data_IF_490964678432
#
_entry.id   IF_490964678432
#
_cell.length_a   1.000
_cell.length_b   1.000
_cell.length_c   1.000
_cell.angle_alpha   90.00
_cell.angle_beta   90.00
_cell.angle_gamma   90.00
#
_symmetry.space_group_name_H-M   'P 1'
#
loop_
_entity.id
_entity.type
_entity.pdbx_description
1 polymer ?
#
# COMPACT_ATOMS: atom_id res chain seq x y z
N UNK A 1 15.76 29.51 34.14
CA UNK A 1 15.74 27.96 32.81
C UNK A 1 14.54 27.38 33.16
N UNK A 2 13.22 28.16 32.55
CA UNK A 2 11.99 27.56 32.34
C UNK A 2 12.12 26.46 31.38
N UNK A 3 11.66 25.53 31.99
CA UNK A 3 11.39 24.08 30.55
C UNK A 3 10.03 24.12 30.46
N UNK A 4 9.58 24.66 29.44
CA UNK A 4 8.44 24.45 28.72
C UNK A 4 7.76 22.85 28.57
N UNK A 5 6.64 22.70 29.68
CA UNK A 5 5.98 21.53 29.27
C UNK A 5 5.36 21.76 27.94
N UNK A 6 5.64 21.64 26.80
CA UNK A 6 4.40 21.45 26.02
C UNK A 6 3.45 20.31 25.95
N UNK A 7 2.00 20.16 27.13
CA UNK A 7 1.13 19.15 26.51
C UNK A 7 1.06 18.71 25.42
N UNK A 8 1.38 17.75 25.74
CA UNK A 8 1.06 16.34 24.68
C UNK A 8 -0.59 16.07 24.92
N UNK A 9 -1.00 16.80 24.06
CA UNK A 9 -2.97 17.22 23.94
C UNK A 9 -3.17 16.42 23.23
N UNK A 10 -2.38 15.54 22.08
CA UNK A 10 -2.68 14.73 20.81
C UNK A 10 -2.90 13.63 21.25
N UNK A 11 -3.00 13.11 22.23
CA UNK A 11 -3.15 11.40 22.28
C UNK A 11 -4.01 10.87 23.31
N UNK A 12 -5.06 11.70 23.58
CA UNK A 12 -6.25 11.37 24.63
C UNK A 12 -7.45 11.36 24.06
N UNK A 13 -7.37 11.94 23.00
CA UNK A 13 -8.74 11.88 22.26
C UNK A 13 -8.96 9.74 21.58
N UNK A 14 -8.08 9.41 21.60
CA UNK A 14 -8.52 8.24 20.54
C UNK A 14 -9.05 6.91 22.31
N UNK A 15 -9.42 6.68 23.04
CA UNK A 15 -9.77 5.48 23.95
C UNK A 15 -11.31 5.87 23.80
N UNK A 16 -11.92 6.30 23.08
CA UNK A 16 -13.24 6.26 22.89
C UNK A 16 -13.70 5.14 21.98
N UNK A 17 -12.97 4.60 21.54
CA UNK A 17 -13.15 3.38 20.65
C UNK A 17 -12.79 2.04 21.53
N UNK A 18 -12.88 0.97 21.33
CA UNK A 18 -12.40 -0.24 21.60
C UNK A 18 -11.92 -1.14 20.69
N UNK A 19 -11.06 -0.33 19.78
CA UNK A 19 -10.85 -0.73 18.68
C UNK A 19 -9.36 -1.66 18.79
N UNK A 20 -9.66 -2.63 18.48
CA UNK A 20 -8.01 -3.23 18.18
C UNK A 20 -7.44 -3.67 17.09
N UNK A 21 -6.57 -2.56 16.73
CA UNK A 21 -5.50 -2.52 15.77
C UNK A 21 -4.55 -3.36 15.96
N UNK A 22 -4.23 -3.51 14.59
CA UNK A 22 -3.43 -4.62 14.26
C UNK A 22 -2.21 -4.10 13.59
N UNK A 23 -0.63 -4.01 13.22
CA UNK A 23 0.57 -4.49 12.06
C UNK A 23 -0.32 -5.52 11.42
N UNK A 24 0.60 -5.59 10.10
CA UNK A 24 0.71 -6.72 9.63
C UNK A 24 2.08 -5.97 8.25
N UNK A 25 2.58 -7.30 7.91
CA UNK A 25 3.39 -7.31 6.82
C UNK A 25 2.96 -7.93 5.58
N UNK A 26 2.89 -7.88 4.60
CA UNK A 26 2.55 -8.52 3.56
C UNK A 26 3.62 -8.44 2.24
N UNK A 27 3.74 -9.62 1.65
CA UNK A 27 4.78 -9.48 0.00
C UNK A 27 3.61 -9.88 -0.85
N UNK A 28 4.17 -9.35 -1.62
CA UNK A 28 3.23 -10.48 -3.27
C UNK A 28 3.91 -10.27 -4.19
N UNK A 29 4.22 -11.15 -5.23
CA UNK A 29 4.48 -11.42 -6.39
C UNK A 29 3.44 -10.59 -7.71
N UNK A 30 4.06 -9.77 -8.59
CA UNK A 30 2.87 -8.53 -9.17
C UNK A 30 3.26 -8.97 -11.16
N UNK A 31 2.56 -9.47 -11.44
CA UNK A 31 2.61 -9.20 -13.09
C UNK A 31 1.49 -8.24 -13.76
N UNK A 32 1.95 -7.75 -14.86
CA UNK A 32 1.40 -6.36 -15.35
C UNK A 32 2.11 -6.23 -16.97
N UNK A 33 1.51 -4.81 -17.33
CA UNK A 33 2.18 -4.68 -18.79
C UNK A 33 2.97 -3.24 -18.76
N UNK A 34 3.54 -2.59 -19.00
CA UNK A 34 4.34 -1.46 -19.66
C UNK A 34 4.05 -1.00 -21.02
N UNK A 35 3.68 0.05 -20.89
CA UNK A 35 4.02 0.48 -22.20
C UNK A 35 5.03 1.41 -22.87
N UNK A 36 6.18 0.93 -23.59
CA UNK A 36 7.58 0.89 -23.87
C UNK A 36 7.18 2.42 -24.83
N UNK A 37 7.15 3.59 -24.45
CA UNK A 37 6.87 4.55 -26.01
C UNK A 37 8.40 4.52 -26.69
N UNK A 38 9.27 4.49 -26.64
CA UNK A 38 10.31 4.81 -27.75
C UNK A 38 10.52 2.99 -28.50
N UNK A 39 9.93 2.01 -28.23
CA UNK A 39 9.93 1.00 -28.71
C UNK A 39 8.58 0.36 -29.55
N UNK A 40 7.79 1.74 -29.17
CA UNK A 40 5.86 1.49 -29.88
C UNK A 40 5.56 -0.10 -29.13
N UNK A 41 5.31 -0.32 -28.10
CA UNK A 41 5.00 -1.57 -28.02
C UNK A 41 5.13 -1.96 -26.51
N UNK A 42 3.93 -2.87 -26.17
CA UNK A 42 3.59 -3.46 -24.95
C UNK A 42 4.44 -4.61 -23.94
N UNK A 43 5.41 -4.23 -23.29
CA UNK A 43 5.93 -5.57 -22.31
C UNK A 43 5.41 -5.78 -21.18
N UNK A 44 5.65 -7.65 -20.77
CA UNK A 44 5.77 -7.61 -19.64
C UNK A 44 6.30 -6.76 -18.99
N UNK A 45 5.78 -6.74 -17.69
CA UNK A 45 6.18 -6.42 -16.39
C UNK A 45 5.72 -7.24 -15.04
N UNK A 46 7.41 -7.91 -14.70
CA UNK A 46 7.23 -8.62 -13.58
C UNK A 46 7.65 -8.10 -12.58
N UNK A 47 6.79 -7.82 -11.08
CA UNK A 47 7.65 -7.49 -9.56
C UNK A 47 7.21 -8.03 -8.52
N UNK A 48 7.98 -7.80 -7.64
CA UNK A 48 7.69 -7.85 -6.06
C UNK A 48 7.16 -6.83 -5.49
N UNK A 49 6.35 -7.02 -4.65
CA UNK A 49 6.69 -5.90 -3.49
C UNK A 49 6.38 -6.48 -2.05
N UNK A 50 6.97 -5.92 -1.40
CA UNK A 50 6.76 -5.59 0.26
C UNK A 50 5.78 -4.42 0.91
N UNK A 51 5.30 -4.60 1.68
CA UNK A 51 4.15 -3.92 2.11
C UNK A 51 4.04 -3.70 3.74
N UNK A 52 4.44 -2.69 4.92
CA UNK A 52 3.99 -2.69 5.92
C UNK A 52 2.81 -1.84 6.26
N UNK A 53 1.69 -2.15 7.00
CA UNK A 53 0.66 -1.88 7.58
C UNK A 53 0.10 -1.79 8.93
N UNK A 54 -0.61 -0.59 9.07
CA UNK A 54 -1.37 -0.12 10.52
C UNK A 54 -2.75 -0.32 9.93
N UNK A 55 -3.64 -1.12 10.92
CA UNK A 55 -4.83 -1.33 10.48
C UNK A 55 -5.55 -1.15 11.95
N UNK A 56 -6.32 0.32 11.89
CA UNK A 56 -7.49 1.12 12.75
C UNK A 56 -8.45 0.26 12.68
N UNK A 57 -9.42 -0.60 13.88
CA UNK A 57 -10.49 -1.22 13.84
C UNK A 57 -11.00 -2.37 13.11
N UNK A 58 -9.85 -2.96 12.35
CA UNK A 58 -10.11 -4.03 11.76
C UNK A 58 -11.50 -5.04 11.70
N UNK A 59 -11.70 -5.54 13.17
CA UNK A 59 -12.52 -6.56 13.57
C UNK A 59 -13.90 -6.26 14.17
N UNK A 60 -14.36 -4.74 14.74
CA UNK A 60 -14.78 -4.56 15.20
C UNK A 60 -16.40 -3.50 15.09
N UNK A 61 -15.92 -2.75 13.62
CA UNK A 61 -16.99 -2.03 12.87
C UNK A 61 -17.28 -2.28 11.51
N UNK A 62 -18.16 -1.00 11.12
CA UNK A 62 -18.77 -1.35 9.89
C UNK A 62 -17.53 -0.34 8.66
N UNK A 63 -16.84 0.42 9.66
CA UNK A 63 -15.67 1.38 9.16
C UNK A 63 -14.65 0.81 9.59
N UNK A 64 -13.65 0.79 8.65
CA UNK A 64 -12.50 0.07 9.22
C UNK A 64 -11.12 1.29 8.23
N UNK A 65 -9.92 1.75 8.72
CA UNK A 65 -8.61 2.45 7.83
C UNK A 65 -7.72 1.88 8.18
N UNK A 66 -6.81 1.52 6.94
CA UNK A 66 -5.74 0.40 6.67
C UNK A 66 -4.60 1.90 6.31
N UNK A 67 -3.29 1.88 6.89
CA UNK A 67 -2.29 2.76 6.31
C UNK A 67 -0.99 1.98 6.31
N UNK A 68 -0.23 2.19 5.09
CA UNK A 68 0.83 1.61 4.69
C UNK A 68 1.85 2.54 4.04
N UNK A 69 2.94 1.89 4.20
CA UNK A 69 4.18 2.01 3.26
C UNK A 69 4.27 0.55 2.61
N UNK A 70 5.07 0.78 0.98
CA UNK A 70 5.00 -0.24 0.30
C UNK A 70 6.48 0.38 -0.24
N UNK A 71 7.17 -0.91 -0.80
CA UNK A 71 8.37 -0.86 -1.93
C UNK A 71 8.29 -1.90 -2.80
N UNK A 72 8.12 -1.38 -3.97
CA UNK A 72 8.09 -2.61 -5.48
C UNK A 72 9.11 -2.57 -5.91
N UNK A 73 9.68 -3.73 -6.60
CA UNK A 73 10.64 -3.51 -7.67
C UNK A 73 9.71 -4.36 -8.80
N UNK A 74 9.92 -4.07 -10.27
CA UNK A 74 9.66 -4.15 -11.24
C UNK A 74 10.58 -4.35 -12.22
N UNK A 75 10.45 -5.43 -13.27
CA UNK A 75 11.36 -5.86 -14.48
C UNK A 75 10.84 -5.90 -15.46
N UNK A 76 11.33 -5.45 -16.89
CA UNK A 76 11.08 -5.78 -17.99
C UNK A 76 12.27 -6.03 -18.33
N UNK A 77 11.96 -7.26 -19.50
CA UNK A 77 12.44 -7.54 -20.48
C UNK A 77 12.39 -7.02 -21.43
N UNK A 78 13.73 -6.13 -22.52
CA UNK A 78 13.28 -6.04 -24.06
C UNK A 78 13.43 -6.54 -25.27
N UNK A 79 13.93 -8.12 -24.49
CA UNK A 79 13.68 -9.15 -25.65
C UNK A 79 14.29 -10.78 -25.12
N UNK A 80 13.73 -11.41 -25.45
CA UNK A 80 13.82 -12.53 -25.14
C UNK A 80 15.43 -13.41 -24.65
N UNK A 81 16.41 -12.88 -25.84
CA UNK A 81 17.78 -13.51 -25.91
C UNK A 81 18.85 -11.94 -25.35
N UNK A 82 18.18 -10.67 -25.03
CA UNK A 82 18.79 -9.51 -24.62
C UNK A 82 18.98 -9.72 -23.08
N UNK A 83 20.03 -9.21 -22.69
CA UNK A 83 20.32 -8.91 -21.61
C UNK A 83 19.59 -7.54 -21.27
N UNK A 84 19.26 -6.58 -22.28
CA UNK A 84 18.69 -5.35 -22.07
C UNK A 84 17.69 -5.78 -21.24
N UNK A 85 17.15 -5.08 -19.69
CA UNK A 85 16.44 -5.17 -19.17
C UNK A 85 16.39 -3.36 -18.57
N UNK A 86 14.87 -3.32 -18.07
CA UNK A 86 14.12 -2.01 -17.21
C UNK A 86 13.86 -2.11 -16.03
N UNK A 87 14.32 -2.02 -15.15
CA UNK A 87 13.97 -2.47 -13.63
C UNK A 87 13.41 -0.64 -13.34
N UNK A 88 12.34 -1.01 -13.03
CA UNK A 88 11.17 -0.03 -11.88
C UNK A 88 11.75 -0.40 -10.39
N UNK A 89 11.90 0.62 -9.53
CA UNK A 89 11.60 0.51 -7.98
C UNK A 89 10.42 1.38 -8.10
N UNK A 90 9.53 1.49 -6.96
CA UNK A 90 8.46 2.05 -7.07
C UNK A 90 8.82 2.43 -5.07
N UNK A 91 8.27 3.21 -4.80
CA UNK A 91 8.49 3.14 -3.19
C UNK A 91 7.05 4.20 -2.57
N UNK A 92 6.57 4.36 -1.88
CA UNK A 92 5.44 4.97 -1.61
C UNK A 92 4.49 4.38 0.01
N UNK A 93 3.59 5.59 -0.13
CA UNK A 93 2.29 5.25 1.10
C UNK A 93 0.84 5.20 0.85
N UNK A 94 0.04 4.01 1.40
CA UNK A 94 -0.92 4.18 0.72
C UNK A 94 -1.55 4.43 2.50
N UNK A 95 -3.68 4.86 2.11
CA UNK A 95 -4.29 4.90 2.93
C UNK A 95 -5.74 4.40 2.60
N UNK A 96 -6.57 3.27 2.89
CA UNK A 96 -7.51 2.97 2.79
C UNK A 96 -8.25 3.07 3.85
N UNK A 97 -9.79 3.60 3.24
CA UNK A 97 -10.88 3.58 4.12
C UNK A 97 -11.88 2.67 3.78
N UNK A 98 -11.95 1.80 4.57
CA UNK A 98 -13.35 0.50 4.01
C UNK A 98 -14.54 0.36 4.85
N UNK A 99 -15.56 0.59 4.21
CA UNK A 99 -16.91 0.49 4.85
C UNK A 99 -17.90 -0.66 4.48
N UNK A 100 -17.76 -1.48 5.08
CA UNK A 100 -18.58 -2.85 5.23
C UNK A 100 -20.17 -2.76 5.23
N UNK A 101 -20.52 -3.21 4.21
CA UNK A 101 -22.37 -2.79 4.27
C UNK A 101 -22.82 -4.62 4.42
N UNK A 102 -22.39 -5.42 5.03
CA UNK A 102 -23.18 -6.50 4.89
C UNK A 102 -21.77 -7.54 5.87
N UNK A 103 -22.03 -7.73 7.05
CA UNK A 103 -21.45 -8.86 7.84
C UNK A 103 -21.95 -9.68 7.97
N UNK A 104 -22.02 -10.95 7.32
CA UNK A 104 -22.60 -12.70 7.61
C UNK A 104 -20.88 -13.09 8.04
N UNK A 105 -21.32 -14.17 8.71
CA UNK A 105 -20.26 -15.26 9.37
C UNK A 105 -19.79 -15.44 8.32
N UNK A 106 -20.23 -15.63 7.34
CA UNK A 106 -19.87 -16.62 5.79
C UNK A 106 -19.92 -15.63 4.85
N UNK A 107 -19.47 -14.19 4.78
CA UNK A 107 -19.46 -13.08 3.57
C UNK A 107 -19.32 -11.93 4.55
N UNK A 108 -18.03 -11.02 4.05
CA UNK A 108 -18.24 -9.73 3.96
C UNK A 108 -18.29 -8.81 3.19
N UNK A 109 -18.73 -8.07 2.77
CA UNK A 109 -18.72 -7.35 1.85
C UNK A 109 -18.39 -5.40 1.88
N UNK A 110 -16.91 -5.00 1.65
CA UNK A 110 -17.06 -3.49 1.97
C UNK A 110 -16.61 -3.13 0.80
N UNK A 111 -16.86 -1.84 0.85
CA UNK A 111 -16.48 -0.49 -0.26
C UNK A 111 -14.80 -0.11 0.01
N UNK A 112 -14.35 -0.36 -0.94
CA UNK A 112 -12.75 0.12 -0.67
C UNK A 112 -12.62 1.89 -1.51
N UNK A 113 -12.39 2.85 -0.51
CA UNK A 113 -11.43 3.91 -1.24
C UNK A 113 -10.74 3.97 -0.69
N UNK A 114 -9.45 4.13 -1.44
CA UNK A 114 -8.14 4.09 -1.21
C UNK A 114 -7.54 5.30 -2.31
N UNK A 115 -6.49 5.72 -1.91
CA UNK A 115 -5.25 6.82 -2.26
C UNK A 115 -3.80 6.09 -1.82
N UNK A 116 -3.13 6.18 -3.00
CA UNK A 116 -1.38 5.83 -2.92
C UNK A 116 -0.96 7.06 -3.55
N UNK A 117 0.01 7.75 -2.81
CA UNK A 117 0.98 7.82 -3.25
C UNK A 117 1.85 7.31 -3.28
N UNK A 118 2.78 7.67 -4.36
CA UNK A 118 4.15 6.73 -5.06
C UNK A 118 5.11 7.52 -5.80
N UNK A 119 6.32 7.17 -5.52
CA UNK A 119 7.59 7.91 -6.30
C UNK A 119 8.06 6.40 -7.53
N UNK A 120 8.41 6.80 -8.64
CA UNK A 120 9.11 5.33 -9.20
C UNK A 120 10.55 5.86 -10.07
N UNK A 121 11.42 5.20 -9.62
CA UNK A 121 12.27 5.56 -10.37
C UNK A 121 13.19 4.68 -11.49
N UNK A 122 13.21 5.05 -12.80
CA UNK A 122 13.79 3.57 -13.39
C UNK A 122 15.22 3.55 -14.04
N UNK A 123 15.55 2.43 -13.92
CA UNK A 123 16.75 2.25 -14.15
C UNK A 123 16.86 1.37 -16.03
N UNK A 124 17.48 1.87 -16.72
CA UNK A 124 18.05 1.04 -17.81
C UNK A 124 19.10 0.80 -17.86
#
# INVERSE_FOLDING_TARGET
MHYLRILILGISFLNILNAENLSYMSSSYQIGTVFMRPLNTNKLLQGASILQGYEVNPKNDWAYSRYYFFIDYGNVLFNNDSTLQANMFTYGVGGDFMVAYAKNPINRWAFFFGLQLAANTWIL
#
